data_IF_320614719262
#
_entry.id   IF_320614719262
#
_cell.length_a   1.000
_cell.length_b   1.000
_cell.length_c   1.000
_cell.angle_alpha   90.00
_cell.angle_beta   90.00
_cell.angle_gamma   90.00
#
_symmetry.space_group_name_H-M   'P 1'
#
loop_
_entity.id
_entity.type
_entity.pdbx_description
1 polymer ?
#
# COMPACT_ATOMS: atom_id res chain seq x y z
N UNK A 1 24.61 5.04 2.27
CA UNK A 1 23.11 4.15 2.46
C UNK A 1 22.31 4.64 0.84
N UNK A 2 22.09 3.40 0.51
CA UNK A 2 20.71 3.85 -0.89
C UNK A 2 20.16 4.94 -0.29
N UNK A 3 19.71 6.01 -1.42
CA UNK A 3 18.57 6.62 -0.85
C UNK A 3 16.92 6.05 -0.77
N UNK A 4 16.71 6.96 -0.08
CA UNK A 4 15.23 6.34 0.17
C UNK A 4 14.14 6.73 -0.93
N UNK A 5 13.30 5.74 -1.49
CA UNK A 5 12.66 6.03 -2.56
C UNK A 5 11.09 5.98 -2.34
N UNK A 6 10.14 6.92 -2.68
CA UNK A 6 9.11 7.17 -2.87
C UNK A 6 8.26 6.51 -4.05
N UNK A 7 7.19 5.46 -3.14
CA UNK A 7 6.11 4.77 -4.18
C UNK A 7 5.00 5.10 -4.59
N UNK A 8 4.87 5.80 -5.52
CA UNK A 8 3.20 6.56 -5.13
C UNK A 8 2.35 5.66 -5.90
N UNK A 9 1.05 5.41 -5.43
CA UNK A 9 -0.20 4.64 -6.58
C UNK A 9 -1.38 4.74 -6.12
N UNK A 10 -2.45 3.79 -6.25
CA UNK A 10 -3.72 4.31 -5.97
C UNK A 10 -4.18 2.45 -5.66
N UNK A 11 -5.06 2.21 -4.85
CA UNK A 11 -5.88 1.49 -4.39
C UNK A 11 -6.73 0.55 -5.77
N UNK A 12 -5.63 0.14 -6.60
CA UNK A 12 -6.25 -0.24 -7.50
C UNK A 12 -5.76 0.99 -8.78
N UNK A 13 -5.82 0.04 -10.24
CA UNK A 13 -5.59 0.91 -11.68
C UNK A 13 -7.10 0.93 -12.70
N UNK A 14 -7.38 -0.12 -12.63
CA UNK A 14 -8.97 -0.81 -13.82
C UNK A 14 -9.98 -0.01 -13.88
N UNK A 15 -10.09 1.57 -14.28
CA UNK A 15 -11.35 2.29 -13.50
C UNK A 15 -11.87 3.04 -14.92
N UNK A 16 -12.57 2.53 -15.55
CA UNK A 16 -12.90 3.49 -17.00
C UNK A 16 -13.45 5.24 -16.40
N UNK A 17 -13.88 5.26 -15.22
CA UNK A 17 -14.21 6.63 -15.03
C UNK A 17 -13.38 7.69 -15.31
N UNK A 18 -12.02 6.92 -14.97
CA UNK A 18 -11.03 8.05 -15.05
C UNK A 18 -10.43 8.44 -16.28
N UNK A 19 -11.07 8.20 -17.53
CA UNK A 19 -10.80 8.71 -19.01
C UNK A 19 -11.95 10.33 -18.92
N UNK A 20 -11.70 10.92 -19.72
CA UNK A 20 -10.04 11.26 -20.49
C UNK A 20 -8.95 11.76 -19.27
N UNK A 21 -9.48 12.17 -17.96
CA UNK A 21 -8.30 13.05 -17.27
C UNK A 21 -6.88 12.35 -16.82
N UNK A 22 -7.16 11.15 -16.56
CA UNK A 22 -5.62 10.03 -16.50
C UNK A 22 -5.58 9.18 -17.04
N UNK A 23 -6.92 8.28 -17.97
CA UNK A 23 -6.65 7.71 -19.01
C UNK A 23 -7.04 8.07 -20.90
N UNK A 24 -6.66 8.09 -21.52
CA UNK A 24 -6.70 8.59 -23.13
C UNK A 24 -8.13 7.71 -23.04
N UNK A 25 -9.23 8.85 -23.89
CA UNK A 25 -10.52 8.45 -24.25
C UNK A 25 -10.79 7.70 -24.47
N UNK A 26 -9.79 6.93 -25.98
CA UNK A 26 -10.13 5.71 -26.31
C UNK A 26 -9.23 4.72 -25.96
N UNK A 27 -8.59 4.32 -24.59
CA UNK A 27 -7.44 3.53 -24.22
C UNK A 27 -9.05 2.34 -24.14
N UNK A 28 -8.39 1.13 -24.33
CA UNK A 28 -9.04 -0.48 -24.12
C UNK A 28 -8.88 -0.57 -22.66
N UNK A 29 -9.53 -1.30 -22.36
CA UNK A 29 -9.20 -1.20 -20.65
C UNK A 29 -8.07 -2.43 -20.39
N UNK A 30 -8.30 -3.15 -21.52
CA UNK A 30 -6.47 -4.86 -21.08
C UNK A 30 -5.47 -3.78 -21.19
N UNK A 31 -5.32 -2.40 -21.53
CA UNK A 31 -4.03 -1.51 -21.90
C UNK A 31 -4.03 -0.33 -20.48
N UNK A 32 -4.74 -0.62 -19.31
CA UNK A 32 -4.91 0.40 -18.16
C UNK A 32 -3.82 0.41 -17.49
N UNK A 33 -3.35 -0.69 -17.20
CA UNK A 33 -1.95 -1.52 -16.49
C UNK A 33 -1.30 -0.42 -16.74
N UNK A 34 -0.44 -1.35 -18.22
CA UNK A 34 0.53 -0.25 -18.84
C UNK A 34 0.50 1.19 -19.19
N UNK A 35 -0.68 1.87 -19.15
CA UNK A 35 -0.62 3.05 -19.57
C UNK A 35 -0.40 3.49 -17.93
N UNK A 36 -0.84 2.77 -16.57
CA UNK A 36 -0.96 3.57 -15.75
C UNK A 36 0.27 3.79 -14.51
N UNK A 37 1.37 2.34 -15.80
CA UNK A 37 2.60 2.50 -15.06
C UNK A 37 3.24 3.43 -15.91
N UNK A 38 3.02 3.64 -16.64
CA UNK A 38 3.80 5.22 -17.30
C UNK A 38 3.62 6.47 -16.37
N UNK A 39 3.08 6.26 -15.66
CA UNK A 39 2.61 7.31 -14.48
C UNK A 39 2.87 7.56 -13.07
N UNK A 40 2.95 6.18 -13.02
CA UNK A 40 2.88 5.81 -11.33
C UNK A 40 4.00 5.03 -11.39
N UNK A 41 4.39 4.55 -10.11
CA UNK A 41 5.71 3.79 -9.67
C UNK A 41 5.19 2.45 -8.82
N UNK A 42 3.89 2.22 -8.13
CA UNK A 42 3.17 1.72 -7.38
C UNK A 42 1.82 1.36 -7.69
N UNK A 43 1.37 0.14 -7.23
CA UNK A 43 -0.24 0.04 -6.97
C UNK A 43 -1.01 -1.09 -6.04
N UNK A 44 -1.94 -0.56 -5.53
CA UNK A 44 -2.39 -1.21 -4.19
C UNK A 44 -3.21 -2.17 -4.78
N UNK A 45 -3.04 -3.35 -4.79
CA UNK A 45 -3.45 -4.71 -5.24
C UNK A 45 -5.00 -5.00 -4.37
N UNK A 46 -6.18 -4.18 -4.59
CA UNK A 46 -7.45 -4.77 -4.05
C UNK A 46 -7.91 -6.21 -4.48
N UNK A 47 -6.97 -6.46 -5.76
CA UNK A 47 -7.79 -7.84 -5.99
C UNK A 47 -7.74 -9.48 -5.16
N UNK A 48 -6.68 -9.20 -4.74
CA UNK A 48 -5.91 -10.19 -3.56
C UNK A 48 -6.87 -10.25 -2.32
N UNK A 49 -7.35 -9.01 -1.89
CA UNK A 49 -8.35 -9.07 -0.86
C UNK A 49 -9.73 -10.36 -1.10
N UNK A 50 -10.02 -10.36 -2.54
CA UNK A 50 -11.45 -11.77 -2.23
C UNK A 50 -10.92 -12.69 -3.07
N UNK A 51 -9.42 -12.94 -4.05
CA UNK A 51 -9.27 -14.04 -4.86
C UNK A 51 -7.87 -13.84 -4.06
N UNK A 52 -7.20 -15.61 -4.14
CA UNK A 52 -5.95 -15.95 -4.58
C UNK A 52 -5.88 -15.87 -5.68
N UNK A 53 -4.87 -14.67 -6.60
CA UNK A 53 -4.63 -14.97 -7.33
C UNK A 53 -3.54 -15.88 -8.41
N UNK A 54 -3.86 -16.27 -9.46
CA UNK A 54 -3.75 -17.45 -10.02
C UNK A 54 -1.71 -16.78 -10.82
N UNK A 55 -0.18 -17.63 -10.52
CA UNK A 55 0.25 -16.79 -11.02
C UNK A 55 0.68 -16.19 -13.17
N UNK A 56 -0.42 -16.65 -13.61
CA UNK A 56 -1.16 -16.10 -14.78
C UNK A 56 -0.97 -15.26 -14.37
N UNK A 57 -2.03 -14.45 -13.96
CA UNK A 57 -1.98 -13.06 -13.67
C UNK A 57 -0.80 -12.55 -13.27
N UNK A 58 -0.27 -12.12 -12.57
CA UNK A 58 1.06 -12.10 -11.71
C UNK A 58 1.92 -11.72 -13.06
N UNK A 59 2.07 -12.94 -13.62
CA UNK A 59 3.01 -13.07 -14.82
C UNK A 59 3.16 -11.84 -15.92
N UNK A 60 1.53 -11.79 -16.63
CA UNK A 60 1.01 -10.53 -17.26
C UNK A 60 1.02 -8.89 -16.62
N UNK A 61 0.72 -9.55 -15.21
CA UNK A 61 1.16 -7.74 -14.89
C UNK A 61 2.82 -7.17 -14.20
N UNK A 62 3.20 -8.38 -14.18
CA UNK A 62 4.96 -8.43 -14.66
C UNK A 62 5.58 -7.49 -15.86
N UNK A 63 5.22 -8.39 -16.88
CA UNK A 63 5.15 -7.76 -18.10
C UNK A 63 4.42 -6.71 -18.72
N UNK A 64 3.62 -6.43 -18.33
CA UNK A 64 3.00 -5.24 -18.77
C UNK A 64 2.98 -3.80 -17.89
N UNK A 65 4.32 -4.19 -17.26
CA UNK A 65 4.89 -2.62 -16.30
C UNK A 65 6.38 -2.88 -15.97
N UNK A 66 7.37 -1.47 -16.30
CA UNK A 66 8.45 -1.09 -16.47
C UNK A 66 8.99 -1.76 -15.43
N UNK A 67 10.57 -2.00 -15.27
CA UNK A 67 11.46 -2.56 -14.28
C UNK A 67 10.95 -1.44 -13.46
N UNK A 68 11.37 -1.80 -11.33
CA UNK A 68 10.60 -1.09 -10.70
C UNK A 68 9.86 -0.66 -10.29
N UNK A 69 8.40 -1.30 -10.79
CA UNK A 69 7.15 -0.73 -10.33
C UNK A 69 6.95 -1.98 -9.48
N UNK A 70 6.25 -1.48 -8.18
CA UNK A 70 5.86 -2.48 -7.27
C UNK A 70 4.49 -2.68 -7.27
N UNK A 71 3.83 -3.83 -7.42
CA UNK A 71 2.75 -4.58 -6.41
C UNK A 71 2.62 -4.33 -4.96
N UNK A 72 1.39 -3.78 -4.76
CA UNK A 72 1.37 -4.22 -2.90
C UNK A 72 -0.11 -4.96 -2.14
N UNK A 73 0.40 -5.92 -2.49
CA UNK A 73 -0.94 -6.71 -2.35
C UNK A 73 -2.04 -6.69 -1.07
N UNK A 74 -2.98 -6.36 -0.95
CA UNK A 74 -3.76 -6.32 0.09
C UNK A 74 -4.33 -7.86 0.30
N UNK A 75 -4.25 -8.48 1.73
CA UNK A 75 -4.22 -9.24 2.42
C UNK A 75 -5.38 -9.60 2.29
N UNK A 76 -5.46 -11.18 2.39
CA UNK A 76 -7.10 -11.95 1.60
C UNK A 76 -7.72 -11.71 2.68
N UNK A 77 -9.27 -11.57 2.68
CA UNK A 77 -10.08 -10.91 3.84
C UNK A 77 -10.74 -12.05 4.95
N UNK A 78 -10.48 -13.28 4.47
CA UNK A 78 -10.32 -14.37 5.49
C UNK A 78 -9.47 -14.39 6.09
N UNK A 79 -7.87 -14.21 6.09
CA UNK A 79 -7.31 -13.60 7.26
C UNK A 79 -7.72 -12.49 8.33
N UNK A 80 -8.07 -11.26 7.44
CA UNK A 80 -8.09 -10.43 8.35
C UNK A 80 -9.98 -9.87 8.90
N UNK A 81 -10.44 -10.94 8.41
CA UNK A 81 -11.97 -10.19 8.47
C UNK A 81 -13.01 -10.81 8.90
N UNK A 82 -12.65 -12.37 8.27
CA UNK A 82 -13.70 -13.71 8.65
C UNK A 82 -12.94 -14.41 9.84
N UNK A 83 -10.94 -14.70 10.00
CA UNK A 83 -10.43 -15.33 10.84
C UNK A 83 -10.14 -14.55 12.11
N UNK A 84 -9.96 -13.14 11.73
CA UNK A 84 -9.67 -11.93 12.45
C UNK A 84 -8.46 -11.94 13.25
N UNK A 85 -6.98 -12.65 12.32
CA UNK A 85 -5.74 -13.40 12.61
C UNK A 85 -5.79 -14.74 13.40
N UNK A 86 -7.11 -15.09 14.01
CA UNK A 86 -7.25 -16.50 15.01
C UNK A 86 -6.82 -17.73 14.08
N UNK A 87 -6.67 -18.72 14.20
CA UNK A 87 -6.39 -19.84 13.30
C UNK A 87 -6.30 -19.73 11.93
N UNK A 88 -5.20 -18.30 11.20
CA UNK A 88 -5.39 -18.32 9.97
C UNK A 88 -3.82 -18.63 9.57
N UNK A 89 -3.04 -19.42 10.55
CA UNK A 89 -1.55 -19.58 9.86
C UNK A 89 -2.06 -20.73 8.54
N UNK A 90 -2.33 -21.29 8.18
CA UNK A 90 -2.48 -22.15 7.07
C UNK A 90 -2.68 -21.51 5.47
N UNK A 91 -3.92 -20.56 5.85
CA UNK A 91 -4.55 -19.53 4.58
C UNK A 91 -3.67 -18.81 4.37
N UNK A 92 -2.87 -18.13 5.65
CA UNK A 92 -1.98 -16.94 5.27
C UNK A 92 -0.33 -17.54 4.70
N UNK A 93 -0.52 -18.56 4.95
CA UNK A 93 1.12 -19.34 4.15
C UNK A 93 0.20 -19.42 2.76
N UNK A 94 -0.27 -19.91 2.37
CA UNK A 94 -1.37 -20.24 1.06
C UNK A 94 -1.43 -18.99 0.19
N UNK A 95 -1.65 -17.79 1.01
CA UNK A 95 -1.95 -16.77 0.35
C UNK A 95 -0.49 -16.07 -0.15
N UNK A 96 0.97 -16.28 1.09
CA UNK A 96 1.77 -15.48 0.67
C UNK A 96 2.38 -16.64 -0.13
N UNK A 97 2.55 -17.95 -0.24
CA UNK A 97 2.69 -18.84 -1.39
C UNK A 97 2.57 -17.98 -3.24
N UNK A 98 1.14 -17.81 -2.70
CA UNK A 98 0.85 -17.41 -3.98
C UNK A 98 1.32 -15.83 -4.67
N UNK A 99 1.94 -15.29 -4.36
CA UNK A 99 2.76 -14.09 -4.17
C UNK A 99 4.23 -14.30 -4.93
N UNK A 100 4.50 -15.68 -4.65
CA UNK A 100 5.62 -16.24 -5.01
C UNK A 100 6.38 -15.47 -6.51
N UNK A 101 5.15 -15.43 -7.73
CA UNK A 101 5.88 -14.80 -8.82
C UNK A 101 6.60 -12.99 -8.87
N UNK A 102 5.39 -12.23 -7.89
CA UNK A 102 5.84 -10.88 -8.28
C UNK A 102 7.32 -11.13 -6.80
N UNK A 103 7.61 -11.60 -5.78
CA UNK A 103 8.83 -11.77 -5.15
C UNK A 103 9.82 -12.00 -5.69
N UNK A 104 10.01 -13.23 -6.51
CA UNK A 104 10.49 -13.64 -7.74
C UNK A 104 11.21 -13.08 -8.79
N UNK A 105 10.07 -11.96 -9.04
CA UNK A 105 10.48 -11.24 -9.95
C UNK A 105 11.16 -9.49 -9.41
N UNK A 106 10.57 -9.52 -8.08
CA UNK A 106 11.65 -8.13 -7.53
C UNK A 106 10.36 -7.18 -7.82
N UNK A 107 9.12 -7.32 -7.55
CA UNK A 107 7.57 -6.82 -7.78
C UNK A 107 7.19 -6.53 -6.65
N UNK A 108 7.59 -7.26 -5.36
CA UNK A 108 6.51 -7.70 -4.30
C UNK A 108 6.90 -5.92 -3.40
N UNK A 109 6.07 -5.54 -3.72
CA UNK A 109 5.83 -4.35 -2.29
C UNK A 109 5.32 -4.80 -1.25
N UNK A 110 4.89 -3.99 -0.37
CA UNK A 110 4.61 -4.15 1.09
C UNK A 110 2.79 -4.56 1.29
N UNK A 111 2.82 -5.76 2.02
CA UNK A 111 1.64 -6.80 2.12
C UNK A 111 0.69 -5.81 2.99
N UNK A 112 -0.62 -5.29 2.83
CA UNK A 112 -1.54 -5.02 3.27
C UNK A 112 -2.14 -5.59 4.22
N UNK A 113 -2.37 -6.15 5.57
CA UNK A 113 -3.19 -6.51 6.00
C UNK A 113 -4.19 -5.12 7.30
N UNK A 114 -4.92 -4.94 6.56
CA UNK A 114 -6.59 -4.41 6.66
C UNK A 114 -7.29 -4.90 7.55
N UNK A 115 -7.63 -4.42 9.11
CA UNK A 115 -8.25 -5.26 9.52
C UNK A 115 -9.82 -4.55 9.58
N UNK A 116 -11.28 -5.33 10.37
CA UNK A 116 -12.18 -4.50 9.81
C UNK A 116 -12.24 -3.61 11.69
N UNK A 117 -13.21 -2.45 11.19
CA UNK A 117 -13.49 -1.62 12.14
C UNK A 117 -14.00 -2.30 13.36
N UNK A 118 -14.79 -3.17 13.25
CA UNK A 118 -15.25 -3.65 14.62
C UNK A 118 -14.38 -4.69 15.39
N UNK A 119 -13.04 -4.79 15.04
CA UNK A 119 -12.37 -5.58 15.42
C UNK A 119 -11.61 -5.01 16.36
N UNK A 120 -11.55 -4.64 17.83
CA UNK A 120 -10.97 -4.09 19.22
C UNK A 120 -9.64 -4.73 19.43
N UNK A 121 -8.58 -4.06 19.80
CA UNK A 121 -6.84 -4.90 20.33
C UNK A 121 -7.22 -6.17 20.83
N UNK A 122 -6.53 -6.75 20.75
CA UNK A 122 -5.70 -8.22 20.93
C UNK A 122 -4.03 -8.31 20.78
N UNK A 123 -3.96 -8.22 21.92
CA UNK A 123 -2.66 -8.04 21.46
C UNK A 123 -1.59 -9.58 21.51
N UNK A 124 -2.33 -10.57 21.95
CA UNK A 124 -1.58 -11.44 22.13
C UNK A 124 -1.89 -12.54 21.05
N UNK A 125 -3.42 -12.10 19.86
CA UNK A 125 -3.43 -12.67 18.91
C UNK A 125 -2.54 -11.97 17.77
N UNK A 126 -2.56 -10.30 17.94
CA UNK A 126 -1.36 -9.42 17.08
C UNK A 126 0.30 -10.07 16.87
N UNK A 127 0.52 -10.40 18.12
CA UNK A 127 1.76 -11.17 18.17
C UNK A 127 2.12 -12.44 18.29
N UNK A 128 1.27 -13.12 18.20
CA UNK A 128 0.74 -14.23 17.32
C UNK A 128 0.82 -14.68 16.05
N UNK A 129 -0.10 -13.57 15.15
CA UNK A 129 0.15 -13.21 13.60
C UNK A 129 1.69 -13.05 13.17
N UNK A 130 2.04 -12.12 13.85
CA UNK A 130 3.08 -11.36 13.60
C UNK A 130 3.91 -12.18 12.82
N UNK A 131 4.34 -13.18 14.00
CA UNK A 131 5.50 -14.36 14.38
C UNK A 131 5.27 -15.15 13.15
N UNK A 132 4.21 -15.10 12.29
CA UNK A 132 4.13 -16.08 11.12
C UNK A 132 4.34 -15.70 10.19
N UNK A 133 4.90 -14.08 9.89
CA UNK A 133 5.19 -13.35 8.86
C UNK A 133 6.60 -13.27 8.41
N UNK A 134 6.28 -13.69 6.72
CA UNK A 134 8.09 -14.06 6.77
C UNK A 134 8.46 -12.71 7.04
N UNK A 135 10.43 -12.87 7.38
CA UNK A 135 11.03 -11.96 7.68
C UNK A 135 11.32 -10.89 6.58
N UNK A 136 11.52 -11.84 5.09
CA UNK A 136 11.97 -11.22 4.09
C UNK A 136 11.19 -9.85 3.27
N UNK A 137 9.67 -10.34 3.49
CA UNK A 137 8.23 -9.57 3.01
C UNK A 137 7.85 -8.20 3.80
N UNK A 138 7.98 -7.05 3.69
CA UNK A 138 7.36 -5.87 3.98
C UNK A 138 5.84 -6.64 4.38
N UNK A 139 5.86 -5.81 5.69
CA UNK A 139 4.15 -6.10 5.65
C UNK A 139 3.40 -4.60 6.44
N UNK A 140 2.28 -3.80 6.69
CA UNK A 140 1.79 -3.12 6.72
C UNK A 140 0.36 -3.70 7.45
N UNK A 141 0.00 -2.85 8.76
CA UNK A 141 -0.75 -3.07 9.14
C UNK A 141 -2.05 -1.73 9.74
N UNK A 142 -2.91 -1.92 8.74
CA UNK A 142 -3.99 -1.08 9.30
C UNK A 142 -5.29 -1.22 10.28
N UNK A 143 -5.15 -0.55 11.06
CA UNK A 143 -6.18 -0.71 12.25
C UNK A 143 -7.23 0.47 12.45
N UNK A 144 -8.59 0.20 12.00
CA UNK A 144 -9.53 0.61 11.77
C UNK A 144 -10.16 0.92 13.22
N UNK A 145 -10.14 1.06 14.66
CA UNK A 145 -10.60 0.76 15.78
C UNK A 145 -9.73 1.64 16.65
N UNK A 146 -9.87 2.60 17.23
CA UNK A 146 -8.84 3.32 18.19
C UNK A 146 -8.25 2.68 19.09
N UNK A 147 -9.15 1.52 19.68
CA UNK A 147 -8.28 0.88 21.09
C UNK A 147 -7.39 0.11 20.28
N UNK A 148 -6.95 -0.17 19.15
CA UNK A 148 -5.09 -0.38 19.02
C UNK A 148 -4.28 0.41 18.83
N UNK A 149 -4.82 1.89 19.14
CA UNK A 149 -3.80 3.42 18.73
C UNK A 149 -2.95 3.02 20.55
N UNK A 150 -2.15 1.64 20.71
CA UNK A 150 -1.51 1.89 22.35
C UNK A 150 -0.20 1.40 22.01
N UNK A 151 0.39 1.78 22.71
CA UNK A 151 2.15 1.68 22.91
C UNK A 151 2.42 0.35 23.03
N UNK A 152 1.77 -0.82 23.50
CA UNK A 152 2.37 -2.35 23.40
C UNK A 152 1.91 -3.05 22.29
N UNK A 153 0.90 -2.43 21.08
CA UNK A 153 0.65 -2.79 19.78
C UNK A 153 2.03 -2.06 19.29
N UNK A 154 2.10 -1.04 19.31
CA UNK A 154 3.34 -0.10 18.24
C UNK A 154 4.86 -1.00 18.76
N UNK A 155 5.28 -1.72 20.28
CA UNK A 155 6.00 -2.36 20.65
C UNK A 155 6.10 -3.56 19.88
N UNK A 156 4.97 -4.38 19.20
CA UNK A 156 4.76 -6.04 18.91
C UNK A 156 5.45 -5.29 17.73
N UNK A 157 4.41 -4.26 16.74
CA UNK A 157 5.17 -3.93 15.52
C UNK A 157 6.85 -3.46 14.92
N UNK A 158 7.51 -2.92 16.08
CA UNK A 158 8.44 -2.69 15.92
C UNK A 158 9.40 -3.42 15.85
N UNK A 159 9.43 -4.61 16.96
CA UNK A 159 10.15 -6.08 17.75
C UNK A 159 9.91 -6.30 16.00
N UNK A 160 9.05 -6.74 15.10
CA UNK A 160 8.66 -7.28 14.11
C UNK A 160 8.99 -6.87 12.83
N UNK A 161 9.85 -5.42 12.61
CA UNK A 161 9.73 -4.25 12.03
C UNK A 161 8.15 -4.36 10.43
N UNK A 162 7.29 -4.40 11.35
CA UNK A 162 5.92 -4.67 10.93
C UNK A 162 5.16 -2.73 10.61
N UNK A 163 5.08 -2.01 9.57
CA UNK A 163 4.44 -0.42 9.65
C UNK A 163 3.17 -0.55 10.35
N UNK A 164 2.99 0.18 10.91
CA UNK A 164 1.91 0.70 11.29
C UNK A 164 1.23 1.87 10.04
N UNK A 165 0.12 1.57 9.45
CA UNK A 165 -0.29 1.96 8.10
C UNK A 165 -1.08 3.07 8.46
N UNK A 166 0.03 4.35 8.19
CA UNK A 166 -0.48 5.77 8.07
C UNK A 166 -1.66 6.05 7.52
N UNK A 167 -3.10 5.57 7.90
CA UNK A 167 -4.14 6.20 7.32
C UNK A 167 -5.27 7.15 7.46
N UNK A 168 -6.14 7.62 6.96
CA UNK A 168 -6.86 8.73 7.36
C UNK A 168 -8.06 8.03 6.92
N UNK A 169 -9.13 8.03 7.15
CA UNK A 169 -10.80 7.93 6.77
C UNK A 169 -12.00 8.73 7.62
N UNK A 170 -13.24 8.72 7.11
CA UNK A 170 -13.77 10.00 7.74
C UNK A 170 -14.12 10.13 9.15
N UNK A 171 -14.12 8.30 10.42
CA UNK A 171 -14.05 8.68 11.09
C UNK A 171 -12.41 8.11 12.24
N UNK A 172 -11.72 8.48 11.59
CA UNK A 172 -10.38 7.62 12.16
C UNK A 172 -9.00 7.97 11.54
N UNK A 173 -8.27 8.81 11.86
CA UNK A 173 -7.15 8.97 11.71
C UNK A 173 -6.07 8.36 12.64
N UNK A 174 -5.05 7.70 11.89
CA UNK A 174 -3.99 6.86 12.77
C UNK A 174 -2.95 7.67 12.68
N UNK A 175 -2.33 7.48 13.72
CA UNK A 175 -1.20 8.23 14.41
C UNK A 175 0.26 7.88 13.73
N UNK A 176 0.59 9.11 13.71
CA UNK A 176 1.78 8.73 12.79
C UNK A 176 3.45 8.19 13.75
N UNK A 177 3.12 7.11 14.01
CA UNK A 177 4.22 6.46 14.74
C UNK A 177 4.57 5.38 13.87
N UNK A 178 6.41 5.96 13.88
CA UNK A 178 7.08 5.11 12.79
C UNK A 178 7.23 3.12 14.02
N UNK A 179 7.23 1.98 13.13
CA UNK A 179 7.61 0.90 13.41
C UNK A 179 8.08 -0.24 12.63
N UNK A 180 8.60 0.90 11.86
CA UNK A 180 9.29 0.24 10.49
C UNK A 180 10.46 0.80 9.92
N UNK A 181 11.26 0.48 9.24
CA UNK A 181 12.04 0.93 8.47
C UNK A 181 11.95 1.09 7.39
N UNK A 182 10.60 1.64 6.96
CA UNK A 182 9.88 1.84 5.92
C UNK A 182 8.09 2.69 6.47
N UNK A 183 7.81 3.38 5.29
CA UNK A 183 6.17 4.16 6.00
C UNK A 183 5.31 4.01 4.54
N UNK A 184 3.93 3.44 5.29
CA UNK A 184 2.73 3.04 4.52
C UNK A 184 1.61 4.17 4.83
N UNK A 185 1.82 4.79 3.57
CA UNK A 185 0.39 5.68 3.59
C UNK A 185 -0.85 5.56 2.81
N UNK A 186 -1.65 5.28 3.48
CA UNK A 186 -2.95 5.25 2.65
C UNK A 186 -3.97 6.80 3.08
N UNK A 187 -3.77 7.36 1.62
CA UNK A 187 -4.77 8.51 1.87
C UNK A 187 -6.30 8.74 1.15
N UNK A 188 -6.55 8.19 2.03
CA UNK A 188 -8.35 8.11 2.04
C UNK A 188 -9.42 9.37 1.32
N UNK A 189 -9.24 10.52 1.79
CA UNK A 189 -10.04 11.63 1.69
C UNK A 189 -10.36 11.45 0.43
N UNK A 190 -11.64 11.90 -0.24
CA UNK A 190 -12.02 11.88 -1.63
C UNK A 190 -11.49 12.90 -2.62
N UNK A 191 -10.66 14.15 -1.75
CA UNK A 191 -10.44 15.23 -2.50
C UNK A 191 -9.05 15.74 -1.23
N UNK A 192 -7.80 16.45 -1.94
CA UNK A 192 -6.91 17.12 -1.25
C UNK A 192 -7.13 18.36 -1.59
N UNK A 193 -7.26 19.36 -0.74
CA UNK A 193 -6.84 20.96 -0.94
C UNK A 193 -5.43 21.20 -1.15
N UNK A 194 -4.68 22.08 -2.07
CA UNK A 194 -3.56 22.99 -2.14
C UNK A 194 -2.61 22.43 -0.92
N UNK A 195 -3.15 22.72 0.53
CA UNK A 195 -2.83 23.17 1.33
C UNK A 195 -2.36 21.55 2.30
N UNK A 196 -3.36 20.47 2.26
CA UNK A 196 -3.85 19.25 2.75
C UNK A 196 -2.34 18.36 1.73
N UNK A 197 -2.30 18.72 0.13
CA UNK A 197 -1.39 18.20 -0.37
C UNK A 197 0.11 18.23 -0.27
N UNK A 198 0.17 19.61 0.16
CA UNK A 198 1.94 20.22 0.61
C UNK A 198 2.14 19.90 1.63
N UNK A 199 1.33 19.38 2.49
CA UNK A 199 1.45 18.75 4.35
C UNK A 199 1.79 17.20 3.71
N UNK A 200 1.33 16.42 2.76
CA UNK A 200 1.49 15.29 2.46
C UNK A 200 2.60 14.96 1.67
N UNK A 201 3.24 16.28 1.35
CA UNK A 201 4.21 16.11 0.25
C UNK A 201 5.34 16.68 1.62
N UNK A 202 5.20 17.47 2.40
CA UNK A 202 6.38 17.70 3.24
C UNK A 202 6.48 16.48 3.99
N UNK A 203 5.53 15.99 4.67
CA UNK A 203 5.87 14.63 5.22
C UNK A 203 6.36 13.52 4.53
N UNK A 204 5.94 12.86 2.84
CA UNK A 204 6.66 12.28 2.54
C UNK A 204 8.07 12.39 2.38
N UNK A 205 8.57 14.05 1.88
CA UNK A 205 9.94 14.28 2.07
C UNK A 205 10.93 14.01 3.72
N UNK A 206 10.04 14.43 4.79
CA UNK A 206 10.62 14.28 5.82
C UNK A 206 11.00 12.77 6.16
N UNK A 207 10.43 11.74 5.87
CA UNK A 207 10.37 9.91 5.81
C UNK A 207 11.21 10.05 4.49
N UNK A 208 11.47 10.55 3.64
CA UNK A 208 12.95 9.98 2.67
C UNK A 208 13.69 10.69 2.95
N UNK A 209 14.17 11.82 3.24
CA UNK A 209 15.16 12.73 3.93
C UNK A 209 16.25 11.79 5.29
N UNK A 210 15.08 11.24 6.28
CA UNK A 210 15.38 10.40 7.67
C UNK A 210 15.53 8.73 6.71
N UNK A 211 15.42 8.37 5.51
CA UNK A 211 16.12 6.97 5.17
C UNK A 211 14.81 6.08 4.77
N UNK A 212 13.94 6.74 5.24
CA UNK A 212 12.54 5.65 5.28
C UNK A 212 12.12 5.55 3.80
N UNK A 213 12.15 4.41 3.02
CA UNK A 213 11.21 3.93 1.74
C UNK A 213 9.77 4.80 2.30
N UNK A 214 9.29 5.05 0.90
CA UNK A 214 7.45 5.85 1.47
C UNK A 214 7.07 4.79 0.59
N UNK A 215 5.55 4.87 0.48
CA UNK A 215 4.83 4.13 -0.12
C UNK A 215 3.36 4.77 -0.09
N UNK A 216 2.64 5.90 -1.02
CA UNK A 216 2.23 7.18 -0.36
C UNK A 216 0.67 6.50 -1.81
N UNK A 217 -0.61 5.63 -0.91
CA UNK A 217 -1.24 4.82 -1.75
C UNK A 217 -2.68 5.78 -1.41
N UNK A 218 -2.93 6.90 -2.73
CA UNK A 218 -4.51 7.33 -3.00
C UNK A 218 -5.45 6.44 -3.47
N UNK A 219 -6.78 6.76 -2.70
CA UNK A 219 -7.63 6.22 -3.25
C UNK A 219 -8.38 6.21 -4.33
N UNK A 220 -8.93 4.87 -4.70
CA UNK A 220 -9.49 4.52 -6.14
C UNK A 220 -10.96 5.34 -5.53
N UNK A 221 -11.14 6.37 -6.37
CA UNK A 221 -12.89 7.03 -6.38
C UNK A 221 -12.86 6.50 -7.28
N UNK A 222 -14.46 6.92 -7.90
CA UNK A 222 -15.63 7.14 -9.04
C UNK A 222 -14.53 7.93 -10.28
N UNK A 223 -13.65 9.74 -9.44
CA UNK A 223 -13.21 10.31 -9.82
C UNK A 223 -11.55 9.83 -10.12
N UNK A 224 -10.91 10.12 -11.22
CA UNK A 224 -9.28 10.40 -11.09
C UNK A 224 -8.80 11.31 -9.98
N UNK A 225 -9.08 11.83 -9.72
CA UNK A 225 -8.47 12.63 -8.37
C UNK A 225 -7.04 11.93 -7.78
N UNK A 226 -7.32 10.89 -6.80
CA UNK A 226 -6.63 10.33 -6.55
C UNK A 226 -5.44 9.65 -7.40
N UNK A 227 -5.57 9.40 -8.79
CA UNK A 227 -4.17 9.40 -9.33
C UNK A 227 -3.72 10.18 -9.88
N UNK A 228 -4.12 11.49 -10.30
CA UNK A 228 -3.34 12.57 -10.69
C UNK A 228 -2.60 13.33 -9.54
N UNK A 229 -3.40 13.50 -8.10
CA UNK A 229 -2.92 13.30 -6.49
C UNK A 229 -1.43 12.55 -6.50
N UNK A 230 -1.60 11.06 -6.35
CA UNK A 230 -0.29 10.58 -6.61
C UNK A 230 0.65 10.73 -7.56
N UNK A 231 0.16 11.19 -8.82
CA UNK A 231 1.03 11.70 -9.99
C UNK A 231 2.08 12.85 -9.38
N UNK A 232 1.25 13.94 -8.83
CA UNK A 232 1.98 14.65 -8.63
C UNK A 232 2.53 14.73 -7.44
N UNK A 233 2.81 14.10 -6.21
CA UNK A 233 3.29 13.72 -5.45
C UNK A 233 4.77 13.17 -5.87
N UNK A 234 4.87 12.10 -6.73
CA UNK A 234 5.89 11.29 -7.53
C UNK A 234 6.45 12.13 -8.39
N UNK A 235 6.24 13.24 -8.53
CA UNK A 235 6.87 14.00 -10.11
C UNK A 235 7.28 15.64 -9.53
N UNK A 236 6.89 15.65 -8.43
CA UNK A 236 7.94 16.68 -7.14
C UNK A 236 8.82 16.43 -7.28
N UNK A 237 9.13 15.50 -6.62
CA UNK A 237 10.53 14.23 -6.18
C UNK A 237 11.17 14.60 -7.20
N UNK A 238 10.89 14.26 -8.38
CA UNK A 238 11.56 13.98 -10.23
C UNK A 238 12.54 15.54 -10.25
N UNK A 239 11.65 16.74 -10.06
CA UNK A 239 12.26 17.47 -10.35
C UNK A 239 13.24 18.12 -9.28
N UNK A 240 13.44 17.31 -7.64
CA UNK A 240 14.19 17.76 -6.88
C UNK A 240 15.32 16.99 -7.28
N UNK A 241 15.69 15.88 -7.65
CA UNK A 241 16.57 15.15 -8.27
C UNK A 241 17.88 15.49 -9.61
N UNK A 242 16.98 16.47 -9.89
CA UNK A 242 18.00 17.20 -11.21
C UNK A 242 18.79 17.71 -10.63
N UNK A 243 20.17 17.65 -10.77
CA UNK A 243 21.24 18.64 -10.65
C UNK A 243 21.09 20.14 -11.46
N UNK A 244 21.08 21.26 -10.59
CA UNK A 244 21.33 22.54 -11.50
C UNK A 244 22.89 22.52 -12.51
#
# INVERSE_FOLDING_TARGET
MPEAKLYCGTSGFAYPSWKPAFYPEELPSAKFLSYYATRLNAVEANYTYRRIASESTFSKWIASTPDGFLFLPKAHMKITHVLKLEAAEEFTRVFLQSLEPLRGAGRLGPILFQLAPTFKIDIDRLARFVRLLPKGDRTAFEFRNATWFDESVYTVLKDANVALCHAENENLETPHVLTSDFVYMRLRKPDYDASEMLSIEYRADQYLTNGYPTYAIFKHEESPAGALNAEKLLNVKKCSEQPA
#
